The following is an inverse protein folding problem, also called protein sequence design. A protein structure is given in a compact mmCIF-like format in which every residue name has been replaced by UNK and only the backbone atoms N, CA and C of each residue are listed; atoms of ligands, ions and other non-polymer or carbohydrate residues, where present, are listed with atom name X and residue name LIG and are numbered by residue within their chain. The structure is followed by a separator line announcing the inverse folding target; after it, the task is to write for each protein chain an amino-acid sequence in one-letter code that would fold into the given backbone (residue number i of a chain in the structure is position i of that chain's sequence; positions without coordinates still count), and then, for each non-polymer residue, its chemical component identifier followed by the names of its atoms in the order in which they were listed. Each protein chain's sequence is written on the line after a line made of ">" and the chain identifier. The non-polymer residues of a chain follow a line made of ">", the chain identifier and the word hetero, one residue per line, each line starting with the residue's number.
data_IF_114026724650
#
_entry.id   IF_114026724650
#
_cell.length_a   1.000
_cell.length_b   1.000
_cell.length_c   1.000
_cell.angle_alpha   90.00
_cell.angle_beta   90.00
_cell.angle_gamma   90.00
#
_symmetry.space_group_name_H-M   'P 1'
#
loop_
_entity.id
_entity.type
_entity.pdbx_description
1 polymer ?
#
# COMPACT_ATOMS: atom_id res chain seq x y z
N UNK A 1 13.94 1.95 15.35
CA UNK A 1 13.48 3.51 14.51
C UNK A 1 12.20 3.19 13.51
N UNK A 2 11.67 4.04 13.31
CA UNK A 2 10.43 4.23 12.48
C UNK A 2 10.85 3.28 11.08
N UNK A 3 11.88 3.83 10.70
CA UNK A 3 11.88 3.51 9.17
C UNK A 3 11.88 1.73 9.49
N UNK A 4 12.91 0.83 10.43
CA UNK A 4 13.04 -0.46 10.57
C UNK A 4 12.15 -0.90 11.03
N UNK A 5 11.21 -0.61 12.04
CA UNK A 5 9.96 -0.99 12.38
C UNK A 5 8.64 -1.00 11.14
N UNK A 6 8.59 -0.21 10.77
CA UNK A 6 7.86 0.32 9.78
C UNK A 6 8.27 -0.79 8.54
N UNK A 7 9.43 -1.16 7.99
CA UNK A 7 9.76 -1.90 7.44
C UNK A 7 9.65 -3.65 7.44
N UNK A 8 10.07 -3.48 9.04
CA UNK A 8 9.64 -4.98 9.45
C UNK A 8 8.05 -5.57 9.02
N UNK A 9 7.37 -4.17 9.17
CA UNK A 9 5.70 -5.22 9.64
C UNK A 9 5.07 -4.70 7.62
N UNK A 10 5.91 -4.14 6.95
CA UNK A 10 5.75 -4.10 5.40
C UNK A 10 6.05 -5.68 5.22
N UNK A 11 7.04 -6.26 5.76
CA UNK A 11 7.91 -7.95 4.74
C UNK A 11 6.80 -8.82 6.24
N UNK A 12 6.76 -8.83 7.03
CA UNK A 12 5.43 -9.59 7.60
C UNK A 12 4.32 -9.76 6.35
N UNK A 13 3.54 -8.41 6.29
CA UNK A 13 2.59 -8.19 5.16
C UNK A 13 3.35 -8.96 3.93
N UNK A 14 3.66 -8.88 3.37
CA UNK A 14 4.05 -9.66 2.02
C UNK A 14 4.48 -10.90 2.70
N UNK A 15 4.78 -11.66 3.99
CA UNK A 15 4.74 -12.90 3.83
C UNK A 15 3.84 -13.27 4.01
N UNK A 16 2.44 -12.79 3.88
CA UNK A 16 1.33 -13.00 4.65
C UNK A 16 0.84 -13.38 2.85
N UNK A 17 0.82 -12.62 2.14
CA UNK A 17 0.56 -12.14 0.79
C UNK A 17 0.68 -13.72 0.05
N UNK A 18 2.80 -13.56 0.01
CA UNK A 18 3.04 -15.02 -0.48
C UNK A 18 2.08 -16.63 0.29
N UNK A 19 1.45 -16.43 1.54
CA UNK A 19 0.95 -17.81 1.93
C UNK A 19 -0.46 -17.87 1.46
N UNK A 20 -1.21 -16.19 0.93
CA UNK A 20 -2.00 -16.23 -0.31
C UNK A 20 -3.42 -15.89 1.21
N UNK A 21 -2.97 -15.37 2.16
CA UNK A 21 -3.28 -15.05 3.73
C UNK A 21 -4.01 -13.05 3.51
N UNK A 22 -4.57 -13.26 2.22
CA UNK A 22 -4.60 -11.60 1.77
C UNK A 22 -4.96 -10.37 2.74
N UNK A 23 -6.19 -10.74 3.65
CA UNK A 23 -7.04 -10.10 4.80
C UNK A 23 -5.37 -9.91 6.11
N UNK A 24 -4.54 -10.57 6.03
CA UNK A 24 -3.46 -10.55 7.76
C UNK A 24 -2.67 -9.91 6.73
N UNK A 25 -2.16 -9.94 5.15
CA UNK A 25 -1.33 -9.14 4.98
C UNK A 25 -1.56 -7.60 4.87
N UNK A 26 -2.58 -7.41 4.57
CA UNK A 26 -3.26 -6.20 4.41
C UNK A 26 -3.30 -5.30 6.00
N UNK A 27 -3.66 -6.84 6.90
CA UNK A 27 -3.43 -5.74 7.78
C UNK A 27 -2.16 -5.47 8.33
N UNK A 28 -1.38 -5.93 7.89
CA UNK A 28 0.09 -5.63 8.12
C UNK A 28 0.55 -4.51 7.48
N UNK A 29 0.32 -4.52 6.30
CA UNK A 29 0.52 -3.49 5.65
C UNK A 29 -0.16 -1.82 5.94
N UNK A 30 -1.51 -1.91 6.70
CA UNK A 30 -1.81 -1.14 7.40
C UNK A 30 -1.24 -0.35 8.51
N UNK A 31 -1.02 -1.83 9.03
CA UNK A 31 -0.03 -1.04 10.65
C UNK A 31 1.18 -0.25 10.33
N UNK A 32 2.09 -0.66 9.09
CA UNK A 32 3.00 -0.49 8.78
C UNK A 32 2.71 1.26 8.18
N UNK A 33 1.52 1.66 7.88
CA UNK A 33 0.86 2.99 7.32
C UNK A 33 0.52 3.85 8.21
N UNK A 34 0.70 3.20 9.24
CA UNK A 34 -0.23 3.98 10.53
C UNK A 34 1.21 4.55 11.48
N UNK A 35 2.30 3.95 10.91
CA UNK A 35 3.96 3.84 11.76
C UNK A 35 4.75 5.00 11.01
N UNK A 36 4.58 5.40 9.51
CA UNK A 36 5.47 5.84 8.67
C UNK A 36 4.78 6.98 8.20
N UNK A 37 5.78 8.63 8.08
CA UNK A 37 5.11 8.83 6.88
C UNK A 37 6.56 9.15 6.03
N UNK A 38 7.43 8.20 5.81
CA UNK A 38 8.38 8.32 5.51
C UNK A 38 8.48 8.65 3.65
N UNK A 39 8.60 9.51 2.91
CA UNK A 39 8.57 9.71 1.68
C UNK A 39 8.85 8.41 0.86
N UNK A 40 9.83 8.00 1.25
CA UNK A 40 10.21 6.77 0.15
C UNK A 40 9.67 5.65 0.25
N UNK A 41 9.51 5.07 1.94
CA UNK A 41 8.38 3.84 2.12
C UNK A 41 6.72 4.18 2.03
N UNK A 42 6.02 4.69 2.39
CA UNK A 42 4.75 5.32 1.85
C UNK A 42 4.54 5.43 1.00
N UNK A 43 5.03 5.40 -0.53
CA UNK A 43 3.95 5.03 -1.55
C UNK A 43 4.52 3.52 -2.10
N UNK A 44 5.29 3.11 -1.49
CA UNK A 44 5.62 1.68 -1.84
C UNK A 44 4.60 0.75 -0.88
N UNK A 45 3.82 1.13 0.15
CA UNK A 45 3.21 0.63 0.99
C UNK A 45 2.31 0.63 0.91
N UNK A 46 1.37 2.13 0.31
CA UNK A 46 0.14 2.37 -0.48
C UNK A 46 -0.25 1.61 -1.52
N UNK A 47 1.13 1.28 -2.40
CA UNK A 47 0.81 0.40 -3.44
C UNK A 47 0.70 -0.74 -3.86
N UNK A 48 1.19 -1.61 -2.16
CA UNK A 48 1.07 -2.92 -2.26
C UNK A 48 -0.27 -2.99 -1.46
N UNK A 49 -0.73 -2.05 -0.81
CA UNK A 49 -2.02 -2.00 -0.05
C UNK A 49 -3.34 -1.72 -0.60
N UNK A 50 -2.55 -0.64 -1.45
CA UNK A 50 -4.30 -0.81 -2.94
C UNK A 50 -3.97 -1.95 -3.78
N UNK A 51 -3.23 -3.01 -4.47
CA UNK A 51 -3.20 -3.29 -4.78
C UNK A 51 -3.77 -4.67 -4.48
N UNK A 52 -3.65 -5.11 -2.89
CA UNK A 52 -4.25 -6.15 -2.06
C UNK A 52 -5.74 -5.80 -2.17
N UNK A 53 -6.22 -4.36 -1.72
CA UNK A 53 -7.81 -4.20 -1.97
C UNK A 53 -8.12 -4.26 -2.82
N UNK A 54 -7.51 -4.17 -4.56
CA UNK A 54 -8.35 -4.76 -5.39
C UNK A 54 -8.24 -6.29 -5.81
N UNK A 55 -7.57 -7.25 -5.01
CA UNK A 55 -8.09 -8.59 -5.26
C UNK A 55 -8.97 -8.91 -4.16
N UNK A 56 -9.23 -8.29 -3.04
CA UNK A 56 -10.21 -8.09 -1.97
C UNK A 56 -11.28 -7.52 -2.36
N UNK A 57 -11.67 -6.67 -3.46
CA UNK A 57 -12.60 -6.54 -3.66
C UNK A 57 -13.35 -4.88 -3.00
N UNK A 58 -12.37 -4.49 -2.34
CA UNK A 58 -12.46 -3.17 -1.31
C UNK A 58 -11.57 -2.23 -2.36
N UNK A 59 -12.98 -1.41 -3.32
CA UNK A 59 -12.28 -0.92 -4.37
C UNK A 59 -12.38 0.75 -3.52
N UNK A 60 -13.14 0.93 -2.86
CA UNK A 60 -12.64 2.42 -2.08
C UNK A 60 -11.74 2.50 -1.14
N UNK A 61 -11.01 1.52 -0.75
CA UNK A 61 -10.06 1.54 -0.02
C UNK A 61 -8.65 1.75 -1.00
N UNK A 62 -9.06 1.09 -1.88
CA UNK A 62 -7.94 0.79 -3.10
C UNK A 62 -8.14 2.29 -3.72
N UNK A 63 -8.88 3.05 -3.99
CA UNK A 63 -9.27 4.15 -4.10
C UNK A 63 -8.56 5.43 -3.62
N UNK A 64 -8.65 5.09 -1.87
CA UNK A 64 -7.76 5.43 -1.04
C UNK A 64 -6.46 5.98 -0.89
N UNK A 65 -6.11 4.88 -1.58
CA UNK A 65 -4.31 4.94 -1.03
C UNK A 65 -3.89 5.00 -3.02
N UNK A 66 -4.29 4.74 -3.55
CA UNK A 66 -3.72 5.52 -4.70
C UNK A 66 -3.94 6.48 -4.83
N UNK A 67 -5.40 7.46 -4.50
CA UNK A 67 -5.39 8.85 -4.39
C UNK A 67 -3.77 9.33 -3.67
N UNK A 68 -3.97 8.53 -2.25
CA UNK A 68 -2.66 9.55 -1.71
C UNK A 68 -1.81 9.37 -2.34
N UNK A 69 -0.74 8.62 -3.36
CA UNK A 69 0.24 8.43 -4.01
C UNK A 69 0.16 9.58 -4.96
N UNK A 70 -0.93 9.35 -6.14
CA UNK A 70 -1.04 10.47 -6.56
C UNK A 70 -0.86 12.12 -6.27
N UNK A 71 -1.22 12.41 -4.79
CA UNK A 71 -1.39 13.63 -4.67
C UNK A 71 -0.34 14.30 -3.57
N UNK A 72 0.21 13.07 -2.95
CA UNK A 72 1.04 13.01 -2.21
C UNK A 72 2.67 12.65 -1.99
N UNK A 73 2.48 11.59 -3.17
CA UNK A 73 3.63 11.18 -3.58
C UNK A 73 3.83 11.21 -5.47
N UNK A 74 3.98 12.73 -5.81
CA UNK A 74 3.61 12.59 -7.26
C UNK A 74 4.76 12.22 -7.97
N UNK A 75 6.27 12.57 -7.20
CA UNK A 75 7.35 11.92 -8.03
C UNK A 75 8.11 10.04 -7.85
N UNK A 76 7.37 9.38 -6.88
CA UNK A 76 7.62 8.67 -6.84
C UNK A 76 7.36 7.73 -8.00
N UNK A 77 7.96 6.67 -7.62
CA UNK A 77 8.09 5.75 -8.93
C UNK A 77 6.34 4.75 -9.10
N UNK A 78 5.77 4.61 -7.75
CA UNK A 78 4.47 4.60 -7.66
C UNK A 78 3.23 4.98 -8.60
N UNK A 79 3.91 6.36 -9.03
CA UNK A 79 2.64 7.39 -8.80
C UNK A 79 2.54 7.20 -10.53
N UNK A 80 4.08 6.44 -11.33
CA UNK A 80 3.82 5.95 -12.75
C UNK A 80 2.59 5.00 -12.94
N UNK A 81 2.00 5.64 -14.21
CA UNK A 81 0.71 5.20 -14.55
C UNK A 81 -0.41 5.02 -13.34
N UNK A 82 -0.76 6.02 -12.03
CA UNK A 82 -1.21 5.55 -11.26
C UNK A 82 -2.94 6.21 -11.96
N UNK A 83 -2.96 6.73 -12.56
CA UNK A 83 -4.29 7.15 -13.68
C UNK A 83 -4.69 5.65 -13.88
N UNK A 84 -4.00 4.77 -14.20
CA UNK A 84 -4.69 3.31 -14.54
C UNK A 84 -4.96 2.31 -13.58
N UNK A 85 -4.38 2.68 -12.21
CA UNK A 85 -4.79 1.54 -10.89
C UNK A 85 -5.95 2.52 -10.54
N UNK A 86 -5.84 3.77 -10.44
CA UNK A 86 -7.25 4.64 -9.84
C UNK A 86 -8.46 4.02 -10.96
N UNK A 87 -8.25 4.16 -11.95
CA UNK A 87 -9.29 3.43 -13.10
C UNK A 87 -10.10 1.94 -12.71
N UNK A 88 -8.77 1.19 -11.70
CA UNK A 88 -9.17 -0.30 -11.53
C UNK A 88 -10.00 -0.01 -10.31
N UNK A 89 -10.09 0.72 -9.70
CA UNK A 89 -10.66 1.18 -8.30
C UNK A 89 -11.73 1.53 -8.37
N UNK A 90 -12.53 2.12 -9.97
CA UNK A 90 -13.82 2.29 -9.88
C UNK A 90 -14.88 1.33 -9.95
#
# INVERSE_FOLDING_TARGET
>A
DEFLGTLALSTIGDSFIQLNQLDDGLNYYEKALSTTSNSFLRPIILDKSGSICLRLSKKNKAKKYFEEIKEDYPDSQQAINIDIKLSQAN
#
